data_IF_897143889118
#
_entry.id   IF_897143889118
#
_cell.length_a   1.000
_cell.length_b   1.000
_cell.length_c   1.000
_cell.angle_alpha   90.00
_cell.angle_beta   90.00
_cell.angle_gamma   90.00
#
_symmetry.space_group_name_H-M   'P 1'
#
loop_
_entity.id
_entity.type
_entity.pdbx_description
1 polymer ?
#
# COMPACT_ATOMS: atom_id res chain seq x y z
N UNK A 1 15.22 -10.33 -5.97
CA UNK A 1 14.93 -10.63 -4.58
C UNK A 1 13.94 -9.44 -3.53
N UNK A 2 12.57 -9.99 -4.10
CA UNK A 2 11.39 -9.32 -3.53
C UNK A 2 11.32 -8.20 -2.52
N UNK A 3 11.67 -7.17 -2.92
CA UNK A 3 11.89 -5.87 -1.28
C UNK A 3 10.75 -6.24 -0.38
N UNK A 4 11.71 -6.73 0.49
CA UNK A 4 10.87 -7.21 2.06
C UNK A 4 10.11 -6.07 2.51
N UNK A 5 8.87 -5.83 2.26
CA UNK A 5 7.43 -5.04 2.78
C UNK A 5 7.07 -5.34 4.17
N UNK A 6 8.11 -4.48 5.05
CA UNK A 6 7.50 -4.01 6.03
C UNK A 6 6.09 -2.74 6.85
N UNK A 7 5.46 -3.73 7.24
CA UNK A 7 3.92 -2.93 7.80
C UNK A 7 3.94 -2.54 9.04
N UNK A 8 3.71 -1.28 9.24
CA UNK A 8 3.40 -0.65 10.76
C UNK A 8 1.71 -0.30 10.07
N UNK A 9 1.15 0.03 11.57
CA UNK A 9 -0.32 0.89 11.47
C UNK A 9 0.09 2.04 10.87
N UNK A 10 -0.90 2.47 10.34
CA UNK A 10 -1.03 3.72 10.33
C UNK A 10 -1.75 4.70 11.15
N UNK A 11 -1.21 5.63 11.80
CA UNK A 11 -1.63 6.64 12.59
C UNK A 11 -2.15 7.39 12.22
N UNK A 12 -3.31 8.09 13.08
CA UNK A 12 -3.90 9.17 12.62
C UNK A 12 -3.19 10.86 13.34
N UNK A 13 -3.90 11.85 13.26
CA UNK A 13 -3.27 13.15 14.12
C UNK A 13 -2.75 12.97 15.13
N UNK A 14 -4.07 11.78 16.01
CA UNK A 14 -3.32 11.83 17.24
C UNK A 14 -2.48 11.19 17.72
N UNK A 15 -1.68 10.50 16.94
CA UNK A 15 -0.55 9.05 17.12
C UNK A 15 -1.08 7.58 17.40
N UNK A 16 -2.74 8.04 17.34
CA UNK A 16 -3.60 6.81 17.70
C UNK A 16 -3.78 6.03 15.89
N UNK A 17 -3.59 4.52 16.28
CA UNK A 17 -3.31 3.24 15.14
C UNK A 17 -5.06 3.42 15.14
N UNK A 18 -4.86 3.84 12.96
CA UNK A 18 -6.07 3.96 11.97
C UNK A 18 -6.50 2.45 12.28
N UNK A 19 -7.68 2.08 12.80
CA UNK A 19 -7.85 0.85 12.20
C UNK A 19 -7.80 0.11 10.88
N UNK A 20 -7.94 -0.66 10.37
CA UNK A 20 -7.93 -1.47 9.55
C UNK A 20 -7.13 -0.95 8.38
N UNK A 21 -5.90 -0.27 8.74
CA UNK A 21 -4.90 1.18 7.92
C UNK A 21 -3.85 0.88 7.86
N UNK A 22 -2.89 0.73 7.02
CA UNK A 22 -0.83 -0.03 7.59
C UNK A 22 -0.69 0.95 6.57
N UNK A 23 0.60 1.12 6.88
CA UNK A 23 1.96 2.05 6.07
C UNK A 23 2.76 0.69 6.12
N UNK A 24 3.51 0.64 4.48
CA UNK A 24 4.82 0.20 4.39
C UNK A 24 6.06 1.00 4.27
N UNK A 25 7.28 0.48 4.46
CA UNK A 25 8.12 1.25 4.65
C UNK A 25 8.88 2.12 3.49
N UNK A 26 8.61 1.35 2.34
CA UNK A 26 8.18 2.20 1.02
C UNK A 26 7.01 3.53 0.90
N UNK A 27 6.35 3.49 2.11
CA UNK A 27 5.78 4.81 1.79
C UNK A 27 4.10 4.50 1.57
N UNK A 28 3.41 3.03 0.78
CA UNK A 28 2.56 3.38 0.44
C UNK A 28 1.52 2.95 1.57
N UNK A 29 0.33 3.38 1.64
CA UNK A 29 -0.75 3.05 1.98
C UNK A 29 -2.15 1.78 2.13
N UNK A 30 -2.32 0.99 2.65
CA UNK A 30 -2.95 -0.20 2.59
C UNK A 30 -4.38 0.25 3.44
N UNK A 31 -5.70 0.28 2.79
CA UNK A 31 -6.78 0.29 3.62
C UNK A 31 -7.74 -0.79 3.10
N UNK A 32 -8.12 -1.53 4.46
CA UNK A 32 -9.18 -2.62 4.15
C UNK A 32 -10.36 -2.19 4.12
N UNK A 33 -11.55 -1.71 3.20
CA UNK A 33 -12.65 -1.43 3.32
C UNK A 33 -13.94 -2.38 3.07
N UNK A 34 -14.88 -2.22 3.45
CA UNK A 34 -16.04 -3.16 3.84
C UNK A 34 -17.09 -3.15 2.96
N UNK A 35 -17.07 -2.03 2.02
CA UNK A 35 -18.36 -1.74 1.33
C UNK A 35 -17.85 -1.18 -0.20
N UNK A 36 -18.62 -1.73 -1.21
CA UNK A 36 -19.99 -2.83 -1.27
C UNK A 36 -19.44 -4.58 -0.75
N UNK A 37 -18.30 -4.56 -0.58
CA UNK A 37 -17.58 -5.89 -0.47
C UNK A 37 -16.16 -5.45 0.10
N UNK A 38 -15.34 -6.33 0.96
CA UNK A 38 -14.37 -6.47 1.41
C UNK A 38 -13.13 -6.28 0.31
N UNK A 39 -12.31 -5.50 0.64
CA UNK A 39 -11.33 -5.09 -0.44
C UNK A 39 -10.42 -4.35 0.30
N UNK A 40 -8.97 -4.17 -0.15
CA UNK A 40 -7.87 -4.08 -0.16
C UNK A 40 -7.79 -2.95 -0.80
N UNK A 41 -7.52 -0.98 -0.60
CA UNK A 41 -7.15 0.06 -1.44
C UNK A 41 -5.80 0.16 -1.67
N UNK A 42 -4.86 0.20 -1.85
CA UNK A 42 -3.46 0.12 -2.50
C UNK A 42 -3.24 2.03 -2.56
N UNK A 43 -2.30 2.63 -2.05
CA UNK A 43 -2.56 4.56 -2.45
C UNK A 43 -1.22 4.70 -2.45
N UNK A 44 -0.01 4.95 -3.57
CA UNK A 44 1.47 5.28 -3.68
C UNK A 44 1.74 6.36 -2.70
N UNK A 45 3.21 6.60 -1.85
CA UNK A 45 3.45 7.29 -1.37
C UNK A 45 3.10 9.14 -1.71
N UNK A 46 2.03 9.64 -1.01
CA UNK A 46 2.04 11.23 -1.54
C UNK A 46 0.95 11.51 -2.05
N UNK A 47 0.44 10.61 -2.75
CA UNK A 47 -1.11 10.15 -3.77
C UNK A 47 -1.98 10.54 -2.80
N UNK A 48 -3.41 11.06 -3.22
CA UNK A 48 -4.72 11.26 -2.95
C UNK A 48 -5.52 9.95 -2.81
N UNK A 49 -5.40 9.18 -4.24
CA UNK A 49 -6.43 8.60 -4.62
C UNK A 49 -5.48 6.89 -4.51
N UNK A 50 -6.03 5.57 -4.50
CA UNK A 50 -5.93 4.35 -5.06
C UNK A 50 -5.15 4.52 -6.10
N UNK A 51 -4.08 3.66 -6.40
CA UNK A 51 -4.04 3.14 -7.70
C UNK A 51 -4.09 1.73 -8.11
N UNK A 52 -4.16 0.97 -6.77
CA UNK A 52 -4.92 -0.66 -6.87
C UNK A 52 -5.86 -0.78 -5.97
N UNK A 53 -6.84 -2.28 -6.16
CA UNK A 53 -7.70 -2.79 -4.98
C UNK A 53 -7.85 -4.17 -5.50
N UNK A 54 -8.12 -4.78 -4.14
CA UNK A 54 -8.00 -6.09 -4.76
C UNK A 54 -8.44 -7.02 -3.26
N UNK A 55 -9.53 -7.74 -3.50
CA UNK A 55 -10.13 -8.87 -2.38
C UNK A 55 -9.00 -9.87 -1.56
N UNK A 56 -8.01 -10.32 -2.24
CA UNK A 56 -6.95 -10.91 -1.63
C UNK A 56 -5.85 -10.35 -1.41
N UNK A 57 -5.88 -10.40 0.38
CA UNK A 57 -4.78 -9.85 0.92
C UNK A 57 -2.73 -10.07 0.75
N UNK A 58 -3.18 -11.35 0.09
CA UNK A 58 -2.10 -12.01 -0.49
C UNK A 58 -1.12 -11.06 -1.66
N UNK A 59 -2.25 -10.57 -2.55
CA UNK A 59 -2.18 -10.09 -3.33
C UNK A 59 -1.50 -8.66 -3.43
N UNK A 60 -1.85 -7.70 -2.34
CA UNK A 60 -1.01 -6.36 -1.60
C UNK A 60 0.49 -6.33 -2.22
N UNK A 61 0.88 -7.35 -1.43
CA UNK A 61 2.81 -7.10 -1.56
C UNK A 61 3.40 -7.41 -2.89
N UNK A 62 2.25 -7.72 -4.16
CA UNK A 62 2.92 -8.40 -5.34
C UNK A 62 2.34 -6.86 -5.96
N UNK A 63 1.31 -6.61 -5.64
CA UNK A 63 0.75 -5.09 -6.26
C UNK A 63 1.86 -3.85 -5.88
N UNK A 64 2.33 -3.83 -5.06
CA UNK A 64 2.92 -3.11 -4.56
C UNK A 64 4.63 -3.01 -5.44
N UNK A 65 5.31 -4.25 -5.15
CA UNK A 65 6.38 -4.59 -5.98
C UNK A 65 6.52 -4.66 -7.60
N UNK A 66 5.19 -4.78 -8.14
CA UNK A 66 5.37 -4.38 -9.39
C UNK A 66 5.07 -3.13 -9.83
N UNK A 67 4.45 -1.83 -8.95
CA UNK A 67 4.07 -0.98 -9.30
C UNK A 67 5.61 0.00 -8.74
N UNK A 68 6.79 -0.48 -7.45
CA UNK A 68 7.99 0.01 -7.32
C UNK A 68 8.60 -0.67 -8.85
N UNK A 69 8.84 -1.31 -8.90
CA UNK A 69 9.45 -1.91 -10.57
C UNK A 69 9.37 -1.07 -11.65
N UNK A 70 8.21 -0.88 -11.76
CA UNK A 70 7.43 -0.01 -13.06
C UNK A 70 7.69 1.40 -12.33
N UNK A 71 8.00 1.83 -11.80
CA UNK A 71 8.12 3.42 -11.32
C UNK A 71 9.36 3.86 -10.89
N UNK A 72 10.70 2.70 -11.56
CA UNK A 72 12.11 3.00 -11.43
C UNK A 72 12.08 3.73 -12.81
N UNK A 73 13.13 4.92 -12.60
CA UNK A 73 13.22 5.49 -14.51
C UNK A 73 14.19 4.28 -14.58
N UNK A 74 13.82 3.99 -15.98
CA UNK A 74 14.58 3.28 -17.38
C UNK A 74 15.92 4.00 -17.58
N UNK A 75 16.89 3.00 -16.87
CA UNK A 75 18.43 3.35 -16.38
C UNK A 75 18.56 5.23 -16.44
N UNK A 76 19.22 5.29 -15.09
CA UNK A 76 20.42 5.68 -14.99
C UNK A 76 21.41 5.18 -15.07
N UNK A 77 22.48 5.30 -16.13
CA UNK A 77 23.57 4.76 -16.31
C UNK A 77 24.45 5.47 -15.78
#
# INVERSE_FOLDING_TARGET
MGEHIRWKPKLDSRLDPIPDCWLTNAGYTVAKVRAPAERFTITRPGDAAPFAYTDAGDDVPKLISADIEASKPPGVN
#
